data_IF_733495323846
#
_entry.id   IF_733495323846
#
_cell.length_a   1.000
_cell.length_b   1.000
_cell.length_c   1.000
_cell.angle_alpha   90.00
_cell.angle_beta   90.00
_cell.angle_gamma   90.00
#
_symmetry.space_group_name_H-M   'P 1'
#
loop_
_entity.id
_entity.type
_entity.pdbx_description
1 polymer ?
#
# COMPACT_ATOMS: atom_id res chain seq x y z
N UNK A 1 24.02 -5.54 -15.13
CA UNK A 1 22.37 -4.02 -15.97
C UNK A 1 21.91 -3.44 -14.95
N UNK A 2 22.11 -2.08 -15.00
CA UNK A 2 21.08 -1.53 -13.96
C UNK A 2 20.14 -0.85 -14.04
N UNK A 3 19.53 -0.36 -13.02
CA UNK A 3 17.75 -0.23 -13.40
C UNK A 3 17.31 1.03 -13.73
N UNK A 4 16.66 1.59 -14.34
CA UNK A 4 16.23 2.47 -15.35
C UNK A 4 14.57 2.04 -15.47
N UNK A 5 14.16 3.29 -15.88
CA UNK A 5 12.57 3.53 -15.85
C UNK A 5 12.35 2.30 -16.72
N UNK A 6 10.88 2.05 -16.90
CA UNK A 6 10.39 1.41 -17.79
C UNK A 6 10.83 -0.50 -17.47
N UNK A 7 11.87 -0.68 -16.60
CA UNK A 7 12.31 -2.07 -16.44
C UNK A 7 11.61 -2.88 -15.36
N UNK A 8 11.58 -4.13 -15.89
CA UNK A 8 11.24 -4.53 -14.27
C UNK A 8 12.11 -5.29 -13.29
N UNK A 9 12.15 -4.87 -12.25
CA UNK A 9 13.17 -4.94 -10.83
C UNK A 9 12.41 -6.06 -9.77
N UNK A 10 13.24 -7.37 -9.75
CA UNK A 10 12.65 -8.20 -8.52
C UNK A 10 13.96 -7.97 -7.36
N UNK A 11 13.53 -7.19 -6.37
CA UNK A 11 13.96 -7.40 -5.22
C UNK A 11 13.76 -7.93 -4.00
N UNK A 12 14.83 -8.20 -3.15
CA UNK A 12 14.22 -8.63 -1.41
C UNK A 12 14.49 -8.11 -0.82
N UNK A 13 13.92 -7.23 0.40
CA UNK A 13 13.96 -6.47 1.13
C UNK A 13 13.33 -7.12 2.67
N UNK A 14 13.67 -6.18 3.76
CA UNK A 14 13.32 -6.06 5.06
C UNK A 14 12.53 -5.00 5.12
N UNK A 15 11.15 -4.87 5.51
CA UNK A 15 10.55 -3.54 6.13
C UNK A 15 10.81 -3.82 7.54
N UNK A 16 10.95 -2.20 8.53
CA UNK A 16 10.95 -2.28 9.59
C UNK A 16 10.50 -1.48 9.61
N UNK A 17 9.84 -0.58 10.99
CA UNK A 17 8.96 0.65 11.57
C UNK A 17 10.54 1.05 12.22
N UNK A 18 11.46 0.53 12.98
CA UNK A 18 12.36 1.00 14.48
C UNK A 18 13.49 0.41 13.53
N UNK A 19 14.80 0.99 14.01
CA UNK A 19 15.94 0.29 13.58
C UNK A 19 16.76 -0.67 14.57
N UNK A 20 15.54 -1.06 15.49
CA UNK A 20 15.87 -2.05 16.30
C UNK A 20 14.60 -2.65 16.44
N UNK A 21 13.39 -2.90 15.90
CA UNK A 21 12.16 -2.94 15.44
C UNK A 21 12.10 -4.12 14.68
N UNK A 22 10.99 -5.15 15.01
CA UNK A 22 10.39 -6.10 14.44
C UNK A 22 10.50 -6.31 12.91
N UNK A 23 10.52 -7.08 11.68
CA UNK A 23 10.48 -7.11 10.62
C UNK A 23 8.62 -7.17 10.67
N UNK A 24 8.10 -6.28 10.01
CA UNK A 24 7.05 -5.91 9.61
C UNK A 24 7.00 -6.57 8.54
N UNK A 25 7.61 -6.72 7.44
CA UNK A 25 7.04 -7.38 5.56
C UNK A 25 8.67 -7.44 5.65
N UNK A 26 8.73 -9.23 4.84
CA UNK A 26 10.10 -9.26 4.00
C UNK A 26 9.68 -9.82 2.93
N UNK A 27 10.51 -9.44 1.92
CA UNK A 27 10.42 -10.10 0.49
C UNK A 27 11.67 -11.09 0.27
N UNK A 28 11.10 -11.96 0.28
CA UNK A 28 12.30 -13.20 0.16
C UNK A 28 13.13 -14.24 -1.09
N UNK A 29 13.98 -14.37 -1.15
CA UNK A 29 14.24 -15.27 -2.33
C UNK A 29 12.90 -16.07 -3.59
N UNK A 30 12.57 -16.49 -2.09
CA UNK A 30 11.61 -17.66 -2.59
C UNK A 30 10.01 -16.10 -3.35
N UNK A 31 9.82 -15.59 -2.66
CA UNK A 31 8.70 -14.29 -2.97
C UNK A 31 9.64 -13.28 -2.79
N UNK A 32 10.19 -12.77 -4.54
CA UNK A 32 10.71 -11.27 -4.62
C UNK A 32 9.42 -10.31 -4.43
N UNK A 33 9.82 -9.18 -4.48
CA UNK A 33 9.06 -7.92 -4.52
C UNK A 33 9.55 -7.83 -6.34
N UNK A 34 8.70 -7.83 -7.42
CA UNK A 34 9.01 -7.39 -8.56
C UNK A 34 7.83 -6.89 -8.82
N UNK A 35 8.28 -5.51 -9.33
CA UNK A 35 7.74 -4.43 -9.68
C UNK A 35 8.59 -3.49 -10.76
N UNK A 36 7.96 -2.34 -11.94
CA UNK A 36 8.19 -1.93 -12.90
C UNK A 36 8.36 -0.55 -11.91
N UNK A 37 9.85 -0.66 -12.61
CA UNK A 37 10.58 0.99 -12.36
C UNK A 37 10.25 2.04 -12.93
N UNK A 38 9.16 2.86 -12.22
CA UNK A 38 8.82 4.15 -12.79
C UNK A 38 7.28 3.78 -13.34
N UNK A 39 6.74 3.02 -13.08
CA UNK A 39 5.34 2.73 -13.08
C UNK A 39 4.50 3.28 -12.25
N UNK A 40 4.98 4.04 -10.92
CA UNK A 40 4.12 4.74 -10.14
C UNK A 40 3.49 3.61 -9.29
N UNK A 41 3.52 2.28 -9.76
CA UNK A 41 3.38 1.41 -8.50
C UNK A 41 3.71 0.93 -7.14
N UNK A 42 4.63 1.59 -6.99
CA UNK A 42 5.75 1.59 -5.39
C UNK A 42 5.61 2.81 -5.37
N UNK A 43 6.42 3.41 -4.05
CA UNK A 43 6.76 4.55 -3.23
C UNK A 43 7.97 5.43 -4.01
N UNK A 44 7.71 6.73 -4.95
CA UNK A 44 8.64 7.18 -5.75
C UNK A 44 10.11 7.34 -4.84
N UNK A 45 10.29 7.42 -3.49
CA UNK A 45 11.72 7.28 -2.89
C UNK A 45 12.25 6.05 -3.08
N UNK A 46 11.30 5.13 -2.87
CA UNK A 46 11.93 3.66 -2.73
C UNK A 46 12.45 3.06 -4.05
N UNK A 47 11.49 3.94 -5.68
CA UNK A 47 12.21 3.64 -6.78
C UNK A 47 13.26 4.73 -6.80
N UNK A 48 13.45 5.62 -6.52
CA UNK A 48 14.38 6.67 -6.93
C UNK A 48 15.59 6.15 -5.93
N UNK A 49 15.69 5.69 -4.84
CA UNK A 49 16.92 5.05 -4.41
C UNK A 49 17.46 3.39 -4.93
N UNK A 50 16.76 3.35 -5.60
CA UNK A 50 17.01 1.85 -6.09
C UNK A 50 17.55 2.45 -7.54
N UNK A 51 16.95 3.59 -8.27
CA UNK A 51 17.68 4.08 -9.68
C UNK A 51 19.35 4.35 -9.86
N UNK A 52 19.71 3.81 -10.68
CA UNK A 52 21.31 3.29 -10.80
C UNK A 52 21.85 2.23 -10.06
N UNK A 53 21.25 1.17 -9.58
CA UNK A 53 21.59 -0.24 -8.76
C UNK A 53 21.93 -0.49 -10.31
N UNK A 54 22.98 -2.08 -9.63
CA UNK A 54 22.99 -3.06 -10.47
C UNK A 54 22.45 -4.41 -9.92
N UNK A 55 22.07 -5.19 -10.82
CA UNK A 55 21.52 -6.77 -10.05
C UNK A 55 23.16 -7.14 -9.07
N UNK A 56 22.46 -7.32 -7.91
CA UNK A 56 23.06 -8.32 -6.90
C UNK A 56 23.90 -6.47 -5.86
N UNK A 57 23.38 -5.58 -6.29
CA UNK A 57 23.56 -4.33 -5.17
C UNK A 57 22.96 -4.75 -3.92
N UNK A 58 23.17 -4.21 -2.74
CA UNK A 58 22.50 -4.31 -1.67
C UNK A 58 22.95 -2.90 -1.27
N UNK A 59 21.35 -2.33 -0.99
CA UNK A 59 20.72 -0.87 -0.33
C UNK A 59 20.47 -1.04 0.89
N UNK A 60 20.30 -0.03 1.91
CA UNK A 60 19.78 0.44 3.02
C UNK A 60 19.48 1.66 3.00
N UNK A 61 18.34 1.94 3.06
CA UNK A 61 17.55 3.35 3.07
C UNK A 61 16.58 3.53 4.38
N UNK A 62 16.54 4.73 4.46
CA UNK A 62 15.46 4.91 5.84
C UNK A 62 14.17 6.33 4.68
N UNK A 63 13.07 5.49 4.91
CA UNK A 63 12.36 6.82 4.51
C UNK A 63 11.33 6.86 5.87
N UNK A 64 11.22 8.55 5.27
CA UNK A 64 10.16 9.36 6.60
C UNK A 64 9.16 8.82 6.28
N UNK A 65 8.30 8.82 7.37
CA UNK A 65 7.04 8.50 7.22
C UNK A 65 6.01 9.27 6.13
N UNK A 66 6.52 10.31 5.81
CA UNK A 66 5.64 11.41 4.90
C UNK A 66 6.05 10.87 3.27
N UNK A 67 7.57 10.38 3.19
CA UNK A 67 7.94 10.14 2.18
C UNK A 67 7.23 8.05 2.02
N UNK A 68 6.93 7.19 2.57
CA UNK A 68 6.48 6.51 2.87
C UNK A 68 5.04 6.48 2.47
N UNK A 69 4.41 5.64 3.19
CA UNK A 69 2.54 5.57 2.89
C UNK A 69 2.45 6.88 3.89
N UNK A 70 2.78 7.69 4.30
CA UNK A 70 2.53 8.85 4.69
C UNK A 70 2.23 9.06 6.50
N UNK A 71 2.14 10.36 7.04
CA UNK A 71 1.70 10.71 8.14
C UNK A 71 0.24 9.85 8.72
N UNK A 72 -0.18 9.05 9.84
CA UNK A 72 -1.44 8.13 10.01
C UNK A 72 -2.59 9.95 9.52
N UNK A 73 -3.05 9.55 8.87
CA UNK A 73 -3.97 10.90 8.65
C UNK A 73 -5.46 10.73 9.55
N UNK A 74 -5.46 12.02 10.11
CA UNK A 74 -7.01 12.07 10.86
C UNK A 74 -8.07 11.89 10.19
N UNK A 75 -8.25 11.94 8.36
CA UNK A 75 -8.97 11.46 7.47
C UNK A 75 -9.17 10.03 7.36
N UNK A 76 -8.06 9.41 7.59
CA UNK A 76 -8.56 8.29 7.60
C UNK A 76 -9.01 7.55 8.90
N UNK A 77 -9.64 8.56 10.01
CA UNK A 77 -9.89 8.00 11.23
C UNK A 77 -11.66 8.60 10.50
N UNK A 78 -12.17 7.41 10.67
CA UNK A 78 -13.79 7.83 10.08
C UNK A 78 -15.14 7.60 11.22
N UNK A 79 -15.46 8.02 11.48
CA UNK A 79 -16.58 7.63 12.42
C UNK A 79 -17.99 7.05 11.15
N UNK A 80 -17.76 5.92 12.38
CA UNK A 80 -18.62 4.85 11.59
C UNK A 80 -20.22 5.29 13.12
N UNK A 81 -21.10 5.21 12.12
CA UNK A 81 -22.76 4.64 12.85
C UNK A 81 -22.59 3.09 13.66
N UNK A 82 -22.85 3.25 15.12
CA UNK A 82 -22.90 1.61 16.03
C UNK A 82 -23.70 1.07 15.15
N UNK A 83 -24.58 1.17 14.52
CA UNK A 83 -25.34 0.40 13.52
C UNK A 83 -25.04 -0.52 12.65
N UNK A 84 -23.94 -0.52 11.95
CA UNK A 84 -23.35 -0.89 11.21
C UNK A 84 -22.15 -2.07 12.02
N UNK A 85 -21.76 -2.01 13.49
CA UNK A 85 -21.37 -2.98 14.62
C UNK A 85 -22.19 -3.48 15.45
N UNK A 86 -24.01 -3.54 14.90
CA UNK A 86 -24.49 -4.30 15.60
C UNK A 86 -24.86 -6.06 15.13
N UNK A 87 -24.12 -7.16 15.68
CA UNK A 87 -24.80 -8.13 15.02
C UNK A 87 -25.44 -8.64 15.44
N UNK A 88 -26.89 -9.01 14.47
CA UNK A 88 -28.18 -9.79 15.13
C UNK A 88 -28.75 -8.59 16.33
N UNK A 89 -29.13 -7.34 15.91
CA UNK A 89 -29.56 -6.48 16.76
C UNK A 89 -28.90 -6.17 18.14
N UNK A 90 -27.79 -6.94 18.35
CA UNK A 90 -27.53 -6.08 19.56
C UNK A 90 -25.91 -5.66 19.46
N UNK A 91 -25.15 -4.47 19.88
CA UNK A 91 -24.06 -3.83 19.58
C UNK A 91 -22.86 -4.59 20.21
N UNK A 92 -22.39 -5.57 19.01
CA UNK A 92 -20.81 -6.41 19.60
C UNK A 92 -19.60 -5.25 20.71
N UNK A 93 -20.41 -4.86 21.64
CA UNK A 93 -19.35 -3.94 22.39
C UNK A 93 -18.20 -4.63 23.10
N UNK A 94 -18.11 -6.04 23.42
CA UNK A 94 -17.01 -6.65 23.09
C UNK A 94 -15.99 -6.51 22.40
N UNK A 95 -16.17 -6.61 20.66
CA UNK A 95 -15.40 -6.75 20.00
C UNK A 95 -15.02 -5.19 19.63
N UNK A 96 -16.38 -4.24 19.82
CA UNK A 96 -16.04 -2.76 19.53
C UNK A 96 -15.44 -1.97 20.85
N UNK A 97 -14.10 -2.10 21.14
CA UNK A 97 -13.54 -1.43 22.53
C UNK A 97 -12.34 -0.65 22.28
N UNK A 98 -12.11 0.39 22.87
CA UNK A 98 -11.04 1.28 22.08
C UNK A 98 -9.65 0.32 22.51
N UNK A 99 -9.36 0.65 21.36
CA UNK A 99 -7.67 -0.36 20.64
C UNK A 99 -7.81 -1.45 20.13
N UNK A 100 -8.99 -2.08 20.12
CA UNK A 100 -9.28 -3.59 19.59
C UNK A 100 -8.86 -3.55 18.35
N UNK A 101 -8.93 -4.29 17.57
CA UNK A 101 -8.61 -3.97 16.22
C UNK A 101 -10.18 -5.23 15.21
N UNK A 102 -10.53 -4.40 13.97
CA UNK A 102 -12.37 -4.95 13.82
C UNK A 102 -11.95 -5.41 12.34
N UNK A 103 -12.04 -6.09 11.87
CA UNK A 103 -11.89 -6.66 10.46
C UNK A 103 -13.20 -5.91 10.09
N UNK A 104 -12.85 -5.05 8.96
CA UNK A 104 -14.17 -4.62 7.84
C UNK A 104 -14.06 -4.74 6.38
N UNK A 105 -15.20 -4.52 5.72
CA UNK A 105 -15.31 -4.26 4.31
C UNK A 105 -15.26 -3.12 4.00
N UNK A 106 -14.07 -2.58 2.79
CA UNK A 106 -14.94 -1.54 2.00
C UNK A 106 -15.92 -1.68 1.25
N UNK A 107 -16.54 -0.48 0.46
CA UNK A 107 -17.46 -0.49 -0.60
C UNK A 107 -16.97 -1.42 -1.44
N UNK A 108 -15.56 -1.58 -1.92
CA UNK A 108 -14.72 -2.31 -3.00
C UNK A 108 -14.88 -3.80 -2.71
N UNK A 109 -15.04 -4.01 -1.39
CA UNK A 109 -15.38 -5.76 -1.09
C UNK A 109 -14.06 -5.96 -0.41
N UNK A 110 -13.25 -4.84 -0.33
CA UNK A 110 -11.93 -5.43 0.45
C UNK A 110 -11.85 -5.61 1.50
N UNK A 111 -11.35 -6.50 2.45
CA UNK A 111 -10.99 -6.66 3.56
C UNK A 111 -10.15 -5.42 4.44
N UNK A 112 -10.41 -5.03 5.24
CA UNK A 112 -9.60 -3.99 6.07
C UNK A 112 -9.46 -4.65 7.34
N UNK A 113 -8.42 -3.86 8.26
CA UNK A 113 -9.08 -3.62 9.53
C UNK A 113 -8.86 -1.93 10.40
N UNK A 114 -9.76 -1.83 10.59
CA UNK A 114 -9.97 -0.83 11.05
C UNK A 114 -9.72 -0.55 12.96
N UNK A 115 -8.29 0.08 13.63
CA UNK A 115 -8.61 -0.39 15.26
C UNK A 115 -9.38 1.06 15.44
N UNK A 116 -10.39 0.63 16.48
CA UNK A 116 -11.62 1.55 17.30
C UNK A 116 -10.90 2.82 18.32
N UNK A 117 -11.03 4.02 17.91
CA UNK A 117 -10.04 5.19 18.89
C UNK A 117 -10.89 5.29 19.86
N UNK A 118 -12.52 5.25 20.01
CA UNK A 118 -13.20 6.22 20.61
C UNK A 118 -14.57 5.66 20.35
N UNK A 119 -15.64 5.28 21.33
CA UNK A 119 -16.83 4.62 20.85
C UNK A 119 -17.13 5.76 21.76
N UNK A 120 -18.14 6.72 20.83
CA UNK A 120 -19.18 7.57 21.42
C UNK A 120 -20.70 6.73 21.50
N UNK A 121 -21.59 7.89 21.73
CA UNK A 121 -22.99 7.29 22.11
C UNK A 121 -23.90 6.67 20.72
N UNK A 122 -23.74 7.37 19.96
CA UNK A 122 -24.51 6.87 18.64
C UNK A 122 -23.01 6.30 17.59
N UNK A 123 -21.97 6.97 17.28
CA UNK A 123 -20.93 7.00 16.40
C UNK A 123 -19.59 6.34 17.29
N UNK A 124 -18.66 5.56 16.58
CA UNK A 124 -17.74 4.96 17.22
C UNK A 124 -16.62 5.47 16.09
N UNK A 125 -15.52 6.25 16.47
CA UNK A 125 -14.30 6.51 15.69
C UNK A 125 -13.43 5.19 15.49
N UNK A 126 -13.53 5.46 14.11
CA UNK A 126 -12.38 3.61 13.84
C UNK A 126 -11.41 4.24 12.89
N UNK A 127 -10.18 3.99 13.00
CA UNK A 127 -8.72 4.00 12.60
C UNK A 127 -8.59 3.33 11.48
N UNK A 128 -8.65 3.71 9.72
CA UNK A 128 -8.19 2.35 8.68
C UNK A 128 -7.17 3.45 8.46
N UNK A 129 -6.02 3.77 8.48
CA UNK A 129 -4.68 4.25 8.48
C UNK A 129 -3.96 2.62 8.79
N UNK A 130 -3.20 2.72 7.70
CA UNK A 130 -2.23 1.36 6.94
C UNK A 130 -1.80 1.41 8.09
N UNK A 131 -1.21 0.00 8.95
CA UNK A 131 -0.37 -0.21 10.15
C UNK A 131 1.06 0.08 10.09
N UNK A 132 1.07 0.48 8.84
CA UNK A 132 2.67 0.99 8.58
C UNK A 132 2.49 3.07 8.42
N UNK A 133 1.57 3.34 8.61
CA UNK A 133 1.69 4.82 8.17
C UNK A 133 1.58 5.70 9.77
N UNK A 134 2.50 6.87 9.76
CA UNK A 134 3.06 7.29 10.84
C UNK A 134 4.46 6.87 11.15
N UNK A 135 5.00 5.96 10.70
CA UNK A 135 6.27 5.54 11.14
C UNK A 135 6.97 5.63 10.15
N UNK A 136 8.35 5.66 10.65
CA UNK A 136 9.33 5.63 9.89
C UNK A 136 10.26 4.49 9.55
N UNK A 137 10.17 4.07 8.02
CA UNK A 137 10.49 3.11 7.08
C UNK A 137 12.01 2.91 7.10
N UNK A 138 12.44 1.71 7.52
CA UNK A 138 13.92 1.35 7.20
C UNK A 138 14.04 0.30 6.54
N UNK A 139 14.35 0.27 5.41
CA UNK A 139 14.50 -0.46 4.30
C UNK A 139 16.02 -1.33 3.62
N UNK A 140 15.69 -2.34 4.03
CA UNK A 140 17.30 -2.95 3.70
C UNK A 140 16.90 -4.58 2.84
N UNK A 141 17.87 -4.26 1.62
CA UNK A 141 17.30 -5.06 0.59
C UNK A 141 18.97 -5.22 -0.31
N UNK A 142 18.53 -5.98 -1.82
CA UNK A 142 19.13 -6.33 -2.03
C UNK A 142 18.55 -6.48 -3.68
N UNK A 143 19.00 -5.91 -5.28
CA UNK A 143 18.28 -6.35 -6.21
C UNK A 143 18.86 -7.74 -6.64
N UNK A 144 18.02 -8.79 -6.82
CA UNK A 144 18.19 -10.02 -7.30
C UNK A 144 18.09 -10.08 -8.60
N UNK A 145 17.05 -8.98 -9.33
CA UNK A 145 17.20 -9.47 -11.06
C UNK A 145 16.76 -7.98 -11.44
N UNK A 146 16.82 -7.87 -12.80
CA UNK A 146 16.72 -6.41 -13.71
C UNK A 146 16.53 -6.94 -14.70
N UNK A 147 15.30 -6.76 -15.50
CA UNK A 147 14.92 -7.32 -16.97
C UNK A 147 14.10 -6.10 -17.70
N UNK A 148 14.00 -6.39 -19.22
CA UNK A 148 13.30 -5.34 -19.90
C UNK A 148 11.75 -5.29 -19.49
N UNK A 149 10.86 -4.58 -18.96
CA UNK A 149 9.06 -4.36 -19.31
C UNK A 149 9.01 -5.02 -20.79
N UNK A 150 8.06 -6.17 -21.05
CA UNK A 150 7.62 -6.56 -21.79
C UNK A 150 6.61 -5.75 -22.21
N UNK A 151 6.35 -5.56 -23.59
CA UNK A 151 5.77 -4.61 -24.62
C UNK A 151 4.10 -5.02 -23.67
N UNK A 152 3.49 -6.39 -23.53
CA UNK A 152 2.25 -6.41 -23.10
C UNK A 152 2.72 -5.86 -21.27
N UNK A 153 3.13 -6.21 -20.41
CA UNK A 153 3.34 -5.50 -19.41
C UNK A 153 3.20 -3.86 -18.98
N UNK A 154 3.91 -3.50 -20.47
CA UNK A 154 4.03 -1.54 -20.47
C UNK A 154 2.51 -1.40 -20.76
N UNK A 155 1.67 -1.98 -21.92
CA UNK A 155 0.90 -1.80 -21.99
C UNK A 155 -0.61 -1.84 -21.00
N UNK A 156 0.17 -3.09 -20.31
CA UNK A 156 -0.95 -3.21 -19.30
C UNK A 156 -1.10 -1.90 -18.24
N UNK A 157 0.26 -2.08 -18.07
CA UNK A 157 0.41 -0.69 -16.94
C UNK A 157 -0.27 0.61 -17.64
N UNK A 158 -0.39 0.95 -18.67
CA UNK A 158 -1.06 2.20 -19.23
C UNK A 158 -2.51 1.78 -19.14
N UNK A 159 -2.56 1.10 -19.67
CA UNK A 159 -4.31 0.11 -19.28
C UNK A 159 -4.62 0.72 -17.85
N UNK A 160 -4.16 0.28 -17.23
CA UNK A 160 -4.58 0.69 -15.64
C UNK A 160 -4.19 2.37 -14.96
N UNK A 161 -3.33 3.12 -15.89
CA UNK A 161 -2.79 4.20 -15.21
C UNK A 161 -3.83 4.99 -16.29
N UNK A 162 -4.11 4.73 -17.35
CA UNK A 162 -5.46 5.55 -18.05
C UNK A 162 -6.81 4.81 -17.40
N UNK A 163 -6.75 5.07 -16.55
CA UNK A 163 -8.35 5.30 -15.95
C UNK A 163 -9.36 6.30 -16.55
N UNK A 164 -9.28 5.60 -17.47
CA UNK A 164 -10.48 6.02 -18.68
C UNK A 164 -11.53 5.09 -18.66
N UNK A 165 -12.47 5.49 -17.81
CA UNK A 165 -13.62 4.32 -17.54
C UNK A 165 -14.20 3.83 -18.87
N UNK A 166 -14.61 2.39 -18.92
CA UNK A 166 -14.98 1.91 -19.73
C UNK A 166 -16.55 2.53 -19.44
N UNK A 167 -17.24 3.62 -20.06
CA UNK A 167 -18.40 4.82 -20.03
C UNK A 167 -18.47 5.89 -20.45
N UNK A 168 -17.92 5.96 -21.26
CA UNK A 168 -18.13 7.27 -22.35
C UNK A 168 -18.93 6.58 -23.98
N UNK A 169 -20.11 5.98 -23.81
CA UNK A 169 -20.87 5.99 -24.95
C UNK A 169 -21.02 6.96 -25.39
N UNK A 170 -20.71 7.54 -26.66
CA UNK A 170 -20.87 9.29 -27.13
C UNK A 170 -21.20 9.62 -28.39
N UNK A 171 -21.14 8.72 -29.01
CA UNK A 171 -21.43 9.37 -30.34
C UNK A 171 -20.75 9.58 -31.66
N UNK A 172 -20.83 8.56 -32.47
CA UNK A 172 -20.00 8.26 -34.22
C UNK A 172 -20.13 9.78 -34.84
N UNK A 173 -19.19 9.62 -35.37
CA UNK A 173 -18.93 10.29 -36.71
C UNK A 173 -20.35 10.16 -37.83
N UNK A 174 -20.40 11.44 -38.31
CA UNK A 174 -21.49 11.42 -39.29
C UNK A 174 -20.89 12.49 -40.48
N UNK A 175 -19.93 12.43 -41.50
CA UNK A 175 -19.95 12.99 -42.69
C UNK A 175 -18.96 13.74 -42.36
#
# INVERSE_FOLDING_TARGET
>A
MTIAKDKVVSVIYELRTDLEGEIIEKAVAETPLTFHCGAGQMLEKFEANLMGLSVGSSFDFKLATEEAYGLASEEAVIDLPKNIFEVNGEFDSEMIQEGNVVPMQDSSGRRMNGIVLEVGETTVKMDFNHPLAGDDLYFKGEVIEVRDATQEEMDALKAEAQGCSPGGCGGGCSC
#
